data_IF_347066616471
#
_entry.id   IF_347066616471
#
_cell.length_a   1.000
_cell.length_b   1.000
_cell.length_c   1.000
_cell.angle_alpha   90.00
_cell.angle_beta   90.00
_cell.angle_gamma   90.00
#
_symmetry.space_group_name_H-M   'P 1'
#
loop_
_entity.id
_entity.type
_entity.pdbx_description
1 polymer ?
#
# COMPACT_ATOMS: atom_id res chain seq x y z
N UNK A 1 -29.80 -1.01 14.05
CA UNK A 1 -28.71 -1.58 13.88
C UNK A 1 -28.15 -1.98 12.79
N UNK A 2 -28.96 -2.51 11.87
CA UNK A 2 -28.69 -2.83 10.34
C UNK A 2 -27.97 -1.06 9.45
N UNK A 3 -28.73 -0.38 9.36
CA UNK A 3 -27.64 0.74 8.66
C UNK A 3 -26.17 1.30 8.78
N UNK A 4 -26.11 1.18 10.13
CA UNK A 4 -24.74 1.16 10.51
C UNK A 4 -23.68 0.21 9.54
N UNK A 5 -23.85 -1.21 10.05
CA UNK A 5 -23.38 -2.13 9.52
C UNK A 5 -23.24 -2.41 8.31
N UNK A 6 -24.11 -1.90 7.40
CA UNK A 6 -24.00 -1.48 5.76
C UNK A 6 -23.60 -0.63 5.69
N UNK A 7 -22.69 0.59 6.59
CA UNK A 7 -22.17 1.58 6.11
C UNK A 7 -20.20 1.26 6.14
N UNK A 8 -20.55 0.59 7.00
CA UNK A 8 -18.96 -0.31 7.81
C UNK A 8 -18.55 -0.77 6.28
N UNK A 9 -19.72 -1.83 5.95
CA UNK A 9 -19.31 -2.79 5.08
C UNK A 9 -19.21 -2.10 3.65
N UNK A 10 -19.76 -0.84 3.13
CA UNK A 10 -19.43 -0.27 2.43
C UNK A 10 -18.07 0.17 2.40
N UNK A 11 -17.49 1.46 3.91
CA UNK A 11 -16.30 1.36 3.99
C UNK A 11 -14.73 0.68 3.80
N UNK A 12 -15.44 -0.64 4.41
CA UNK A 12 -14.35 -1.70 4.22
C UNK A 12 -14.11 -1.85 2.86
N UNK A 13 -14.88 -2.24 1.77
CA UNK A 13 -14.81 -2.05 0.36
C UNK A 13 -14.38 -1.73 -0.53
N UNK A 14 -14.64 0.30 0.05
CA UNK A 14 -13.75 1.22 -0.60
C UNK A 14 -12.71 1.32 0.04
N UNK A 15 -12.29 0.58 1.17
CA UNK A 15 -10.77 0.73 1.49
C UNK A 15 -9.62 0.15 1.02
N UNK A 16 -10.46 -1.30 0.73
CA UNK A 16 -10.05 -2.52 -0.19
C UNK A 16 -9.34 -2.12 -1.56
N UNK A 17 -10.82 -1.45 -2.28
CA UNK A 17 -10.16 -1.17 -3.65
C UNK A 17 -8.91 -0.37 -3.29
N UNK A 18 -9.06 0.72 -2.69
CA UNK A 18 -8.00 1.59 -2.52
C UNK A 18 -6.62 1.11 -1.89
N UNK A 19 -6.50 -0.15 -1.10
CA UNK A 19 -5.43 -0.63 -0.70
C UNK A 19 -4.65 -1.54 -2.21
N UNK A 20 -5.55 -1.98 -2.89
CA UNK A 20 -5.48 -2.28 -4.08
C UNK A 20 -4.59 -1.99 -5.09
N UNK A 21 -5.53 -0.47 -5.55
CA UNK A 21 -4.90 0.48 -6.24
C UNK A 21 -3.53 1.06 -6.22
N UNK A 22 -3.10 1.50 -4.57
CA UNK A 22 -2.26 1.74 -4.27
C UNK A 22 -0.93 1.05 -4.49
N UNK A 23 -0.78 -0.39 -3.83
CA UNK A 23 -0.85 -1.91 -4.21
C UNK A 23 -0.10 -1.26 -5.52
N UNK A 24 -0.85 -1.51 -6.62
CA UNK A 24 -0.27 -1.55 -8.25
C UNK A 24 0.30 -0.52 -8.32
N UNK A 25 -0.19 0.82 -7.99
CA UNK A 25 0.68 1.45 -8.33
C UNK A 25 1.99 1.97 -7.50
N UNK A 26 2.30 1.67 -6.39
CA UNK A 26 3.97 1.69 -5.90
C UNK A 26 4.65 1.39 -6.62
N UNK A 27 3.89 -0.44 -7.04
CA UNK A 27 4.54 -1.59 -7.50
C UNK A 27 5.56 -1.02 -9.36
N UNK A 28 4.37 -0.33 -9.51
CA UNK A 28 4.54 -0.14 -11.03
C UNK A 28 5.51 1.06 -11.12
N UNK A 29 5.16 2.01 -10.43
CA UNK A 29 6.53 3.30 -9.93
C UNK A 29 7.97 2.77 -9.88
N UNK A 30 8.08 1.40 -8.76
CA UNK A 30 9.29 0.84 -8.58
C UNK A 30 9.93 0.11 -9.86
N UNK A 31 8.93 -0.80 -10.33
CA UNK A 31 9.57 -1.12 -11.42
C UNK A 31 10.04 -0.24 -12.90
N UNK A 32 9.14 0.75 -13.27
CA UNK A 32 9.69 1.98 -14.29
C UNK A 32 10.75 2.32 -13.85
N UNK A 33 11.20 2.88 -12.00
CA UNK A 33 12.61 3.88 -11.85
C UNK A 33 13.64 2.59 -11.88
N UNK A 34 13.65 1.32 -11.55
CA UNK A 34 14.28 0.04 -12.10
C UNK A 34 14.69 0.19 -13.12
N UNK A 35 13.45 0.07 -14.55
CA UNK A 35 13.93 0.17 -16.02
C UNK A 35 14.30 1.26 -16.65
N UNK A 36 14.37 2.54 -15.97
CA UNK A 36 14.97 3.31 -16.25
C UNK A 36 16.34 3.57 -15.49
N UNK A 37 16.49 3.25 -14.79
CA UNK A 37 18.09 2.90 -14.20
C UNK A 37 18.93 2.23 -14.91
N UNK A 38 18.42 0.90 -15.41
CA UNK A 38 18.98 0.17 -16.15
C UNK A 38 19.53 0.68 -18.03
N UNK A 39 18.39 1.44 -18.21
CA UNK A 39 18.66 2.02 -19.41
C UNK A 39 18.95 3.27 -19.18
N UNK A 40 19.82 3.90 -18.17
CA UNK A 40 20.88 4.74 -18.01
C UNK A 40 22.23 4.47 -17.90
N UNK A 41 22.35 3.03 -18.15
CA UNK A 41 23.59 2.18 -18.01
C UNK A 41 23.78 2.23 -16.55
N UNK A 42 23.64 2.26 -15.57
CA UNK A 42 23.85 2.08 -14.50
C UNK A 42 23.90 0.63 -13.62
N UNK A 43 23.73 -0.37 -14.66
CA UNK A 43 23.38 -1.78 -14.31
C UNK A 43 24.03 -2.56 -15.50
N UNK A 44 24.70 -3.31 -14.95
CA UNK A 44 25.27 -4.56 -16.22
C UNK A 44 24.45 -5.95 -16.11
N UNK A 45 24.47 -7.18 -17.46
CA UNK A 45 23.75 -8.20 -17.43
C UNK A 45 22.45 -8.06 -17.83
N UNK A 46 21.62 -9.54 -18.05
CA UNK A 46 20.42 -8.83 -18.32
C UNK A 46 19.17 -8.12 -17.70
N UNK A 47 18.53 -7.15 -18.02
CA UNK A 47 17.70 -6.12 -17.64
C UNK A 47 16.54 -7.04 -17.08
N UNK A 48 15.98 -8.56 -17.20
CA UNK A 48 15.10 -9.13 -16.31
C UNK A 48 15.75 -9.25 -15.01
N UNK A 49 16.82 -9.95 -15.02
CA UNK A 49 17.58 -10.43 -13.66
C UNK A 49 17.69 -8.89 -13.28
N UNK A 50 18.36 -7.77 -13.06
CA UNK A 50 18.32 -6.78 -12.58
C UNK A 50 16.83 -6.07 -12.33
N UNK A 51 15.99 -6.34 -13.33
CA UNK A 51 14.91 -5.84 -12.79
C UNK A 51 14.15 -6.53 -11.57
N UNK A 52 14.25 -8.05 -11.65
CA UNK A 52 13.91 -9.10 -10.92
C UNK A 52 14.57 -9.22 -9.56
N UNK A 53 15.47 -8.60 -9.16
CA UNK A 53 16.43 -8.51 -8.09
C UNK A 53 16.16 -7.34 -7.25
N UNK A 54 15.89 -6.58 -8.13
CA UNK A 54 15.45 -4.70 -7.70
C UNK A 54 14.14 -5.63 -6.81
N UNK A 55 13.10 -5.89 -7.63
CA UNK A 55 11.53 -6.03 -7.11
C UNK A 55 11.95 -6.73 -5.71
N UNK A 56 12.76 -8.00 -5.48
CA UNK A 56 12.79 -8.96 -4.43
C UNK A 56 13.56 -8.09 -3.48
N UNK A 57 14.46 -7.29 -3.48
CA UNK A 57 14.77 -6.41 -2.44
C UNK A 57 13.72 -5.35 -2.05
N UNK A 58 12.78 -4.87 -2.86
CA UNK A 58 11.78 -3.55 -2.92
C UNK A 58 11.01 -4.66 -1.48
N UNK A 59 10.34 -5.96 -2.10
CA UNK A 59 9.42 -7.20 -1.30
C UNK A 59 9.58 -6.99 -0.26
N UNK A 60 11.01 -7.52 0.21
CA UNK A 60 11.55 -7.35 1.71
C UNK A 60 11.09 -5.97 2.55
N UNK A 61 11.19 -5.30 2.06
CA UNK A 61 11.64 -3.76 2.23
C UNK A 61 10.26 -3.18 3.29
N UNK A 62 10.56 -1.90 4.06
CA UNK A 62 9.12 -1.99 4.65
C UNK A 62 8.07 -1.25 3.87
N UNK A 63 8.38 -0.23 2.69
CA UNK A 63 7.56 0.06 1.88
C UNK A 63 5.99 -0.34 1.67
N UNK A 64 6.35 -1.85 1.34
CA UNK A 64 4.80 -2.65 1.30
C UNK A 64 4.24 -2.68 2.40
N UNK A 65 4.94 -2.83 3.94
CA UNK A 65 4.24 -2.67 4.92
C UNK A 65 3.51 -1.47 4.99
N UNK A 66 4.03 -0.08 4.76
CA UNK A 66 3.61 1.00 5.20
C UNK A 66 2.28 1.15 4.02
N UNK A 67 1.73 0.26 3.24
CA UNK A 67 0.30 0.10 2.82
C UNK A 67 -0.61 -0.43 3.77
N UNK A 68 -0.60 -1.01 4.85
CA UNK A 68 -1.10 -1.74 5.74
C UNK A 68 -1.42 -0.11 6.57
N UNK A 69 -1.21 0.83 6.72
CA UNK A 69 -1.23 2.33 7.40
C UNK A 69 -2.74 2.55 6.96
N UNK A 70 -3.25 1.99 5.46
CA UNK A 70 -4.44 2.68 4.63
C UNK A 70 -5.63 1.58 5.34
N UNK A 71 -5.12 0.66 6.43
CA UNK A 71 -6.17 0.37 7.27
C UNK A 71 -6.22 0.70 8.46
N UNK A 72 -4.54 0.74 8.73
CA UNK A 72 -4.75 0.50 9.99
C UNK A 72 -5.15 2.46 10.54
N UNK A 73 -4.75 2.96 10.44
CA UNK A 73 -4.98 4.63 9.96
C UNK A 73 -6.66 4.73 10.24
N UNK A 74 -7.51 4.68 9.13
CA UNK A 74 -8.97 5.13 9.78
C UNK A 74 -9.49 3.85 10.79
N UNK A 75 -8.94 3.04 10.91
CA UNK A 75 -9.23 1.99 12.11
C UNK A 75 -9.52 2.56 13.80
N UNK A 76 -7.24 2.86 13.45
CA UNK A 76 -7.13 4.09 14.33
C UNK A 76 -8.20 5.26 15.12
N UNK A 77 -8.08 5.61 14.15
CA UNK A 77 -8.88 7.10 14.27
C UNK A 77 -10.27 6.99 14.56
N UNK A 78 -11.18 5.93 14.19
CA UNK A 78 -12.23 5.39 14.96
C UNK A 78 -12.15 5.21 16.21
N UNK A 79 -11.05 4.31 16.33
CA UNK A 79 -11.22 3.85 18.28
C UNK A 79 -10.51 5.21 18.63
N UNK A 80 -9.88 6.23 18.58
CA UNK A 80 -9.31 7.12 18.73
C UNK A 80 -10.76 8.41 19.05
N UNK A 81 -11.67 8.37 18.52
CA UNK A 81 -12.80 9.35 17.66
C UNK A 81 -13.96 8.48 19.25
N UNK A 82 -14.04 7.33 19.02
CA UNK A 82 -14.81 6.16 20.04
C UNK A 82 -14.20 6.72 21.21
N UNK A 83 -13.23 6.78 21.97
CA UNK A 83 -12.63 6.89 22.80
C UNK A 83 -13.13 9.04 23.32
N UNK A 84 -12.64 9.55 22.49
CA UNK A 84 -12.98 11.00 23.37
C UNK A 84 -14.00 10.83 23.10
N UNK A 85 -14.83 10.95 22.51
CA UNK A 85 -16.48 11.16 22.45
C UNK A 85 -17.02 10.27 23.32
N UNK A 86 -16.88 9.44 23.90
CA UNK A 86 -17.60 8.70 25.19
C UNK A 86 -16.38 8.58 26.05
N UNK A 87 -15.43 9.28 26.39
CA UNK A 87 -14.74 9.25 27.53
C UNK A 87 -15.35 10.74 28.17
N UNK A 88 -16.05 10.73 28.77
CA UNK A 88 -16.66 12.33 29.62
C UNK A 88 -14.89 13.03 30.50
#
# INVERSE_FOLDING_TARGET
MFAILRAWAIAFVLLTILYWMLRIYFRSLRREKLEKQFDAGDAQGPRSAYIESGMQAYDRSLRPRLLWLVYILPLTAIAVIIYFVNYD
#
